data_IF_476509876274
#
_entry.id   IF_476509876274
#
_cell.length_a   1.000
_cell.length_b   1.000
_cell.length_c   1.000
_cell.angle_alpha   90.00
_cell.angle_beta   90.00
_cell.angle_gamma   90.00
#
_symmetry.space_group_name_H-M   'P 1'
#
loop_
_entity.id
_entity.type
_entity.pdbx_description
1 polymer ?
#
# COMPACT_ATOMS: atom_id res chain seq x y z
N UNK A 1 -3.67 12.88 -20.53
CA UNK A 1 -2.82 12.21 -19.50
C UNK A 1 -3.64 12.67 -18.06
N UNK A 2 -3.78 11.68 -17.28
CA UNK A 2 -4.12 12.16 -16.16
C UNK A 2 -3.77 13.56 -15.14
N UNK A 3 -4.31 14.17 -14.11
CA UNK A 3 -3.83 15.18 -13.43
C UNK A 3 -3.36 14.91 -12.63
N UNK A 4 -2.26 15.43 -11.73
CA UNK A 4 -1.89 15.14 -10.50
C UNK A 4 -2.40 14.67 -9.41
N UNK A 5 -3.94 15.53 -9.56
CA UNK A 5 -4.90 15.41 -8.32
C UNK A 5 -5.79 13.61 -8.99
N UNK A 6 -6.16 13.49 -10.45
CA UNK A 6 -6.45 12.18 -10.58
C UNK A 6 -5.49 11.14 -9.94
N UNK A 7 -4.20 11.59 -10.49
CA UNK A 7 -3.20 10.15 -10.01
C UNK A 7 -3.23 10.30 -8.97
N UNK A 8 -2.95 11.08 -7.43
CA UNK A 8 -3.01 11.31 -6.23
C UNK A 8 -4.46 10.83 -5.76
N UNK A 9 -5.76 10.37 -6.09
CA UNK A 9 -7.16 9.67 -6.39
C UNK A 9 -6.57 8.48 -6.19
N UNK A 10 -6.49 8.02 -7.85
CA UNK A 10 -6.00 6.73 -7.76
C UNK A 10 -4.95 6.07 -6.86
N UNK A 11 -3.84 6.38 -6.47
CA UNK A 11 -3.12 6.43 -5.57
C UNK A 11 -3.96 5.76 -3.94
N UNK A 12 -4.74 6.88 -3.56
CA UNK A 12 -5.51 6.72 -2.18
C UNK A 12 -6.75 5.62 -2.63
N UNK A 13 -6.86 5.15 -3.10
CA UNK A 13 -8.11 4.49 -4.06
C UNK A 13 -7.31 3.24 -3.35
N UNK A 14 -6.16 3.20 -4.18
CA UNK A 14 -5.39 1.42 -3.96
C UNK A 14 -5.22 1.47 -2.62
N UNK A 15 -4.38 2.25 -1.94
CA UNK A 15 -3.85 1.97 -0.30
C UNK A 15 -5.52 1.82 0.18
N UNK A 16 -6.54 2.45 0.28
CA UNK A 16 -8.19 2.19 0.85
C UNK A 16 -8.51 0.81 0.35
N UNK A 17 -8.36 0.17 -0.70
CA UNK A 17 -8.52 -1.11 -1.31
C UNK A 17 -7.31 -1.80 -0.63
N UNK A 18 -6.19 -2.12 -0.16
CA UNK A 18 -5.42 -2.73 0.83
C UNK A 18 -5.76 -2.25 2.27
N UNK A 19 -6.26 -0.96 2.47
CA UNK A 19 -6.72 -1.38 4.18
C UNK A 19 -7.63 -2.20 4.14
N UNK A 20 -8.91 -2.19 3.33
CA UNK A 20 -10.21 -3.15 3.38
C UNK A 20 -9.40 -4.35 3.47
N UNK A 21 -8.80 -5.24 2.75
CA UNK A 21 -8.11 -6.65 2.51
C UNK A 21 -7.35 -6.77 4.24
N UNK A 22 -6.95 -5.78 4.16
CA UNK A 22 -5.66 -6.10 5.08
C UNK A 22 -6.53 -6.17 6.92
N UNK A 23 -7.53 -5.31 6.82
CA UNK A 23 -8.94 -5.67 7.54
C UNK A 23 -9.37 -6.97 7.75
N UNK A 24 -9.50 -7.70 6.63
CA UNK A 24 -10.16 -9.14 6.32
C UNK A 24 -9.15 -9.99 6.70
N UNK A 25 -8.13 -9.81 6.41
CA UNK A 25 -7.09 -10.57 6.96
C UNK A 25 -6.70 -10.70 8.41
N UNK A 26 -7.08 -9.33 9.38
CA UNK A 26 -7.11 -9.39 10.94
C UNK A 26 -7.92 -10.05 11.39
N UNK A 27 -9.15 -9.70 10.76
CA UNK A 27 -10.21 -10.78 11.22
C UNK A 27 -10.19 -11.64 11.23
N UNK A 28 -9.84 -12.36 10.25
CA UNK A 28 -9.52 -13.49 9.99
C UNK A 28 -8.51 -14.35 11.26
N UNK A 29 -7.39 -13.46 11.42
CA UNK A 29 -6.45 -13.82 12.44
C UNK A 29 -6.76 -13.92 13.54
N UNK A 30 -8.08 -12.89 14.27
CA UNK A 30 -8.49 -12.70 15.71
C UNK A 30 -9.05 -13.74 15.78
N UNK A 31 -9.40 -14.44 15.01
CA UNK A 31 -10.39 -16.00 15.01
C UNK A 31 -9.23 -17.45 15.46
N UNK A 32 -8.23 -17.15 14.63
CA UNK A 32 -7.40 -18.02 14.16
C UNK A 32 -6.20 -18.22 15.82
N UNK A 33 -5.96 -19.22 15.53
CA UNK A 33 -4.11 -19.31 16.96
C UNK A 33 -3.48 -18.15 17.20
N UNK A 34 -3.33 -18.26 18.26
CA UNK A 34 -2.61 -17.01 18.86
C UNK A 34 -0.80 -16.83 18.49
N UNK A 35 -0.08 -18.07 17.59
CA UNK A 35 0.66 -17.90 16.50
C UNK A 35 0.33 -17.44 15.29
N UNK A 36 -0.67 -17.69 14.92
CA UNK A 36 -1.07 -17.32 13.28
C UNK A 36 -1.43 -15.80 13.87
N UNK A 37 -2.16 -15.50 14.70
CA UNK A 37 -2.36 -14.21 15.39
C UNK A 37 -0.93 -12.74 15.32
N UNK A 38 0.05 -13.71 16.03
CA UNK A 38 0.93 -13.27 16.47
C UNK A 38 1.92 -12.77 14.86
N UNK A 39 2.04 -13.89 13.78
CA UNK A 39 2.74 -13.79 12.90
C UNK A 39 2.07 -12.95 11.78
N UNK A 40 0.74 -13.08 11.64
CA UNK A 40 0.03 -11.54 10.92
C UNK A 40 0.34 -10.20 11.64
N UNK A 41 0.46 -9.95 13.02
CA UNK A 41 0.85 -8.87 13.44
C UNK A 41 2.35 -8.04 12.88
N UNK A 42 3.22 -9.20 13.15
CA UNK A 42 4.56 -9.25 12.79
C UNK A 42 4.22 -8.69 11.17
N UNK A 43 3.76 -9.06 9.82
CA UNK A 43 3.32 -8.67 8.97
C UNK A 43 2.66 -7.84 8.57
N UNK A 44 1.95 -7.35 9.52
CA UNK A 44 1.26 -6.02 9.24
C UNK A 44 2.02 -4.77 9.47
N UNK A 45 3.04 -5.08 10.74
CA UNK A 45 3.94 -3.93 10.87
C UNK A 45 4.97 -3.82 9.68
N UNK A 46 5.15 -4.73 8.74
CA UNK A 46 5.93 -4.72 7.87
C UNK A 46 5.60 -3.54 6.67
N UNK A 47 3.97 -4.08 6.70
CA UNK A 47 2.97 -3.43 5.36
C UNK A 47 2.94 -1.77 5.99
N UNK A 48 3.06 -1.82 7.24
CA UNK A 48 2.80 -0.31 7.66
C UNK A 48 4.10 0.90 7.56
N UNK A 49 5.31 0.20 7.01
CA UNK A 49 6.37 1.08 6.87
C UNK A 49 6.05 1.32 4.91
N UNK A 50 5.37 0.48 4.81
CA UNK A 50 5.54 0.43 3.00
C UNK A 50 4.00 1.14 2.68
N UNK A 51 2.97 1.16 3.72
CA UNK A 51 1.85 2.04 3.32
C UNK A 51 2.35 3.68 3.62
N UNK A 52 3.61 3.97 4.73
CA UNK A 52 3.67 5.49 5.17
C UNK A 52 4.48 5.77 4.06
N UNK A 53 5.23 4.96 3.04
CA UNK A 53 5.88 5.57 2.20
C UNK A 53 5.42 5.90 0.98
N UNK A 54 3.86 4.99 0.43
CA UNK A 54 2.78 5.24 -0.52
C UNK A 54 1.86 6.30 0.11
N UNK A 55 2.19 6.95 1.36
CA UNK A 55 1.54 8.28 1.77
C UNK A 55 2.48 9.44 1.66
N UNK A 56 3.53 9.35 1.74
CA UNK A 56 4.75 10.68 1.36
C UNK A 56 4.96 10.30 0.17
N UNK A 57 4.72 9.81 -1.01
CA UNK A 57 4.83 9.82 -1.93
C UNK A 57 3.91 10.06 -2.73
N UNK A 58 2.55 10.32 -2.20
CA UNK A 58 0.86 10.98 -2.65
C UNK A 58 1.31 12.07 -2.09
N UNK A 59 1.87 12.69 -0.87
CA UNK A 59 1.95 14.27 -0.66
C UNK A 59 2.96 14.47 -1.34
N UNK A 60 4.12 13.89 -1.76
CA UNK A 60 5.30 14.46 -2.67
C UNK A 60 4.36 15.09 -3.64
N UNK A 61 3.83 13.86 -4.62
CA UNK A 61 3.11 14.36 -5.53
C UNK A 61 1.96 15.80 -5.52
N UNK A 62 1.01 15.34 -3.89
CA UNK A 62 0.07 16.74 -4.26
C UNK A 62 1.15 17.78 -3.79
N UNK A 63 2.08 17.98 -3.48
CA UNK A 63 2.69 19.90 -3.30
C UNK A 63 3.88 19.67 -4.87
N UNK A 64 3.70 18.98 -5.54
CA UNK A 64 4.79 19.05 -6.96
C UNK A 64 4.07 20.19 -7.70
N UNK A 65 4.52 21.20 -8.44
CA UNK A 65 4.08 22.22 -9.40
C UNK A 65 3.73 21.82 -10.07
N UNK A 66 2.55 21.67 -10.83
CA UNK A 66 2.17 21.37 -12.63
C UNK A 66 3.02 21.61 -13.36
N UNK A 67 3.48 22.37 -13.91
CA UNK A 67 4.45 22.30 -14.94
C UNK A 67 5.92 21.57 -14.73
N UNK A 68 6.11 21.13 -13.62
CA UNK A 68 7.04 19.67 -13.13
C UNK A 68 6.61 18.46 -12.89
N UNK A 69 5.09 18.36 -12.99
CA UNK A 69 4.22 17.00 -12.94
C UNK A 69 4.55 15.74 -13.86
N UNK A 70 4.45 16.63 -15.36
CA UNK A 70 4.63 15.75 -16.51
C UNK A 70 6.08 15.14 -16.72
N UNK A 71 7.00 15.45 -15.63
CA UNK A 71 8.27 15.31 -15.49
C UNK A 71 8.81 13.65 -14.51
N UNK A 72 7.75 14.31 -13.77
CA UNK A 72 7.65 13.40 -12.44
C UNK A 72 7.22 12.35 -12.21
N UNK A 73 5.99 12.28 -13.52
CA UNK A 73 4.90 11.17 -13.62
C UNK A 73 5.61 9.70 -13.68
N UNK A 74 6.40 9.75 -14.39
CA UNK A 74 7.24 8.40 -14.61
C UNK A 74 7.75 7.79 -13.69
N UNK A 75 8.64 8.77 -13.00
CA UNK A 75 9.42 7.99 -11.33
C UNK A 75 8.07 7.44 -10.60
N UNK A 76 7.35 8.70 -10.67
CA UNK A 76 6.42 8.19 -9.54
C UNK A 76 5.64 6.94 -9.81
N UNK A 77 5.53 6.63 -10.95
CA UNK A 77 4.54 5.36 -11.54
C UNK A 77 5.44 4.25 -11.19
N UNK A 78 6.90 4.41 -11.86
CA UNK A 78 7.75 3.13 -11.45
C UNK A 78 7.81 3.21 -10.10
N UNK A 79 8.05 3.82 -9.48
CA UNK A 79 8.01 3.88 -7.67
C UNK A 79 6.48 2.93 -6.93
N UNK A 80 5.83 3.76 -7.51
CA UNK A 80 4.52 3.06 -7.06
C UNK A 80 4.30 1.47 -7.72
N UNK A 81 4.89 1.55 -8.53
CA UNK A 81 4.73 -0.32 -9.36
C UNK A 81 5.61 -0.97 -8.35
N UNK A 82 6.98 -0.64 -7.68
CA UNK A 82 7.90 -1.16 -6.95
C UNK A 82 7.01 -1.39 -5.37
N UNK A 83 6.30 -0.37 -4.82
CA UNK A 83 5.49 -0.22 -4.04
C UNK A 83 4.32 -1.37 -3.82
N UNK A 84 3.64 -1.30 -5.21
CA UNK A 84 2.71 -2.61 -5.20
C UNK A 84 3.00 -3.53 -5.47
N UNK A 85 3.67 -3.99 -5.80
CA UNK A 85 4.64 -5.00 -5.77
C UNK A 85 4.93 -5.57 -4.23
N UNK A 86 5.97 -4.67 -3.57
CA UNK A 86 6.22 -4.81 -1.78
C UNK A 86 4.73 -5.49 -1.05
N UNK A 87 3.75 -4.93 -1.29
CA UNK A 87 2.40 -4.99 -0.57
C UNK A 87 1.86 -6.10 -0.90
N UNK A 88 2.28 -6.21 -2.17
CA UNK A 88 1.20 -7.81 -2.78
C UNK A 88 1.97 -8.77 -1.98
N UNK A 89 3.35 -8.87 -2.22
CA UNK A 89 4.10 -9.79 -1.49
C UNK A 89 3.64 -9.84 -0.03
N UNK A 90 3.78 -9.34 0.91
CA UNK A 90 3.39 -8.90 2.09
C UNK A 90 2.03 -9.78 2.54
N UNK A 91 1.06 -9.37 1.46
CA UNK A 91 0.05 -9.86 1.70
C UNK A 91 -0.36 -11.02 1.35
N UNK A 92 0.21 -12.08 0.65
CA UNK A 92 0.55 -13.40 0.23
C UNK A 92 1.34 -14.14 1.33
N UNK A 93 1.92 -13.28 1.91
CA UNK A 93 2.75 -14.07 3.04
C UNK A 93 1.75 -14.33 4.70
N UNK A 94 0.93 -13.26 4.32
CA UNK A 94 -0.27 -13.27 5.78
C UNK A 94 -1.14 -14.39 4.80
N UNK A 95 -1.86 -14.20 3.32
CA UNK A 95 -2.65 -15.14 3.29
C UNK A 95 -2.12 -16.57 3.70
N UNK A 96 -0.99 -16.88 2.80
CA UNK A 96 -0.44 -18.22 3.23
C UNK A 96 -0.60 -18.49 5.19
N UNK A 97 -0.51 -18.17 6.04
CA UNK A 97 -0.26 -18.40 7.56
C UNK A 97 -1.91 -19.02 7.36
N UNK A 98 -2.72 -18.69 6.78
CA UNK A 98 -4.27 -19.91 6.92
C UNK A 98 -4.43 -20.54 5.67
N UNK A 99 -3.75 -20.67 4.92
CA UNK A 99 -3.71 -21.70 4.02
C UNK A 99 -2.97 -23.26 4.72
#
# INVERSE_FOLDING_TARGET
>A
MPTKDEYAARLQAQLDEWQGDLEVLRAKAAVASADVKAKVDLQIAELKSQWDEGAARRQEILDAADDRWDALKDDADAKWEDLKTGVAHSMDRIKSLFT
#
